data_IF_984618705748
#
_entry.id   IF_984618705748
#
_cell.length_a   1.000
_cell.length_b   1.000
_cell.length_c   1.000
_cell.angle_alpha   90.00
_cell.angle_beta   90.00
_cell.angle_gamma   90.00
#
_symmetry.space_group_name_H-M   'P 1'
#
loop_
_entity.id
_entity.type
_entity.pdbx_description
1 polymer ?
#
# COMPACT_ATOMS: atom_id res chain seq x y z
N UNK A 1 -38.13 -17.91 17.22
CA UNK A 1 -37.89 -16.71 17.34
C UNK A 1 -36.90 -16.17 16.89
N UNK A 2 -36.90 -15.16 15.77
CA UNK A 2 -35.84 -15.56 14.45
C UNK A 2 -35.60 -13.93 14.98
N UNK A 3 -34.87 -13.40 15.70
CA UNK A 3 -34.56 -11.86 16.04
C UNK A 3 -33.40 -11.59 16.50
N UNK A 4 -32.46 -12.02 15.10
CA UNK A 4 -31.08 -12.02 15.74
C UNK A 4 -29.77 -11.04 14.90
N UNK A 5 -30.86 -10.61 13.43
CA UNK A 5 -29.93 -9.87 12.69
C UNK A 5 -30.43 -8.40 12.56
N UNK A 6 -31.12 -7.98 13.62
CA UNK A 6 -31.12 -6.24 13.30
C UNK A 6 -29.33 -5.54 12.98
N UNK A 7 -29.54 -4.87 11.79
CA UNK A 7 -28.06 -4.35 11.84
C UNK A 7 -27.78 -2.89 12.58
N UNK A 8 -27.05 -2.77 13.70
CA UNK A 8 -27.12 -1.67 14.53
C UNK A 8 -27.38 -0.68 13.71
N UNK A 9 -28.16 0.96 13.93
CA UNK A 9 -28.08 1.72 13.04
C UNK A 9 -27.12 2.76 13.60
N UNK A 10 -26.16 2.67 12.08
CA UNK A 10 -25.11 3.75 11.87
C UNK A 10 -25.58 5.26 12.70
N UNK A 11 -24.52 5.90 12.85
CA UNK A 11 -24.84 7.21 13.25
C UNK A 11 -24.95 8.21 12.23
N UNK A 12 -25.78 9.71 12.00
CA UNK A 12 -26.57 10.00 11.17
C UNK A 12 -25.67 10.74 10.55
N UNK A 13 -24.28 10.96 11.01
CA UNK A 13 -23.01 11.28 10.66
C UNK A 13 -22.20 10.79 9.46
N UNK A 14 -22.35 9.13 9.66
CA UNK A 14 -21.62 8.38 8.91
C UNK A 14 -22.71 8.22 7.32
N UNK A 15 -23.99 7.87 8.23
CA UNK A 15 -25.26 8.26 7.12
C UNK A 15 -25.26 9.07 6.59
N UNK A 16 -24.81 10.08 6.73
CA UNK A 16 -25.03 11.41 5.83
C UNK A 16 -24.09 11.64 4.74
N UNK A 17 -22.76 10.88 5.76
CA UNK A 17 -21.24 10.67 4.66
C UNK A 17 -21.72 9.12 3.64
N UNK A 18 -21.83 8.54 3.70
CA UNK A 18 -22.47 7.37 2.96
C UNK A 18 -23.47 8.00 2.08
N UNK A 19 -24.14 8.70 2.07
CA UNK A 19 -25.53 8.75 1.53
C UNK A 19 -25.04 10.34 0.35
N UNK A 20 -24.31 10.87 0.79
CA UNK A 20 -23.36 12.07 0.27
C UNK A 20 -22.39 11.30 -0.73
N UNK A 21 -21.50 10.39 -0.29
CA UNK A 21 -20.75 9.67 -1.05
C UNK A 21 -21.60 8.74 -2.42
N UNK A 22 -22.62 8.28 -2.45
CA UNK A 22 -23.29 7.48 -2.91
C UNK A 22 -24.38 8.29 -3.93
N UNK A 23 -23.91 9.87 -3.74
CA UNK A 23 -24.94 10.80 -4.93
C UNK A 23 -26.15 10.96 -4.22
N UNK A 24 -26.73 10.28 -3.61
CA UNK A 24 -28.19 10.12 -2.85
C UNK A 24 -28.33 12.10 -1.70
N UNK A 25 -27.14 12.98 -1.77
CA UNK A 25 -27.42 13.93 -0.95
C UNK A 25 -26.04 15.43 -1.69
N UNK A 26 -26.16 16.07 -0.59
CA UNK A 26 -25.74 17.54 -1.44
C UNK A 26 -24.18 17.06 -2.04
N UNK A 27 -24.16 17.45 -3.07
CA UNK A 27 -22.55 17.58 -3.75
C UNK A 27 -21.33 18.10 -2.68
N UNK A 28 -20.53 17.12 -2.46
CA UNK A 28 -19.33 16.78 -1.54
C UNK A 28 -18.42 17.28 -2.23
N UNK A 29 -17.72 18.67 -1.77
CA UNK A 29 -16.42 18.89 -2.99
C UNK A 29 -15.18 18.30 -2.03
N UNK A 30 -15.40 18.01 -0.81
CA UNK A 30 -14.29 17.72 0.57
C UNK A 30 -15.00 16.79 1.16
N UNK A 31 -14.17 16.14 1.57
CA UNK A 31 -14.80 14.53 2.80
C UNK A 31 -14.21 15.72 4.44
N UNK A 32 -15.26 15.17 5.10
CA UNK A 32 -15.01 15.44 6.35
C UNK A 32 -13.79 14.94 6.94
N UNK A 33 -13.21 15.47 7.63
CA UNK A 33 -12.01 15.29 8.46
C UNK A 33 -12.14 13.89 9.53
N UNK A 34 -11.95 12.74 9.16
CA UNK A 34 -11.97 11.56 9.93
C UNK A 34 -11.81 11.43 11.11
N UNK A 35 -10.83 12.30 11.81
CA UNK A 35 -10.66 12.72 13.25
C UNK A 35 -11.29 13.44 13.78
N UNK A 36 -12.54 14.23 13.02
CA UNK A 36 -13.42 14.67 14.20
C UNK A 36 -14.38 14.21 15.07
N UNK A 37 -14.58 14.65 15.80
CA UNK A 37 -15.35 14.22 17.20
C UNK A 37 -16.38 13.20 16.35
N UNK A 38 -16.92 12.98 15.30
CA UNK A 38 -18.24 12.75 14.80
C UNK A 38 -18.03 11.55 14.57
N UNK A 39 -16.51 10.96 13.71
CA UNK A 39 -16.25 10.30 13.35
C UNK A 39 -15.04 9.40 13.81
N UNK A 40 -14.25 9.92 15.27
CA UNK A 40 -13.61 9.65 15.50
C UNK A 40 -13.76 8.04 16.35
N UNK A 41 -14.82 7.95 16.51
CA UNK A 41 -15.51 6.46 17.17
C UNK A 41 -15.11 5.38 16.43
N UNK A 42 -15.13 5.52 14.91
CA UNK A 42 -15.35 4.74 14.00
C UNK A 42 -13.99 4.62 12.94
N UNK A 43 -13.34 5.46 13.21
CA UNK A 43 -11.99 5.73 12.77
C UNK A 43 -11.08 6.72 13.76
N UNK A 44 -10.98 5.55 14.50
CA UNK A 44 -9.52 6.34 15.57
C UNK A 44 -8.43 6.37 15.21
N UNK A 45 -7.91 7.48 15.47
CA UNK A 45 -6.37 7.76 14.95
C UNK A 45 -5.46 6.78 15.46
N UNK A 46 -5.31 5.81 16.70
CA UNK A 46 -4.90 4.77 17.29
C UNK A 46 -5.92 4.03 17.81
N UNK A 47 -6.18 2.84 16.64
CA UNK A 47 -7.23 1.53 17.38
C UNK A 47 -6.50 0.00 17.18
N UNK A 48 -6.22 -0.70 17.58
CA UNK A 48 -6.13 -1.86 17.00
C UNK A 48 -7.33 -2.53 16.87
N UNK A 49 -7.08 -3.35 15.51
CA UNK A 49 -8.75 -3.82 15.02
C UNK A 49 -9.03 -4.79 15.95
N UNK A 50 -8.34 -5.50 16.38
CA UNK A 50 -8.60 -6.63 17.93
C UNK A 50 -9.44 -5.32 19.10
N UNK A 51 -9.44 -4.17 19.12
CA UNK A 51 -10.52 -3.64 19.83
C UNK A 51 -11.65 -2.83 19.30
N UNK A 52 -11.19 -2.95 18.11
CA UNK A 52 -12.51 -2.49 17.04
C UNK A 52 -13.80 -3.82 17.30
N UNK A 53 -15.18 -3.22 17.70
CA UNK A 53 -15.85 -4.18 17.44
C UNK A 53 -16.75 -4.58 16.07
N UNK A 54 -16.80 -5.76 15.88
CA UNK A 54 -17.18 -6.21 14.59
C UNK A 54 -18.29 -5.39 14.15
N UNK A 55 -18.93 -4.77 14.78
CA UNK A 55 -19.83 -3.40 13.90
C UNK A 55 -18.68 -2.37 13.19
N UNK A 56 -17.96 -2.19 13.62
CA UNK A 56 -17.20 -0.56 13.42
C UNK A 56 -16.12 -1.19 12.27
N UNK A 57 -15.88 -2.20 12.04
CA UNK A 57 -15.27 -2.39 11.28
C UNK A 57 -16.33 -2.80 9.38
N UNK A 58 -17.62 -3.45 9.63
CA UNK A 58 -18.63 -2.99 8.99
C UNK A 58 -19.20 -1.99 8.33
N UNK A 59 -18.46 -1.04 9.57
CA UNK A 59 -18.85 0.74 8.98
C UNK A 59 -18.04 1.23 8.44
N UNK A 60 -16.60 1.04 8.68
CA UNK A 60 -15.75 0.91 7.88
C UNK A 60 -15.70 0.66 6.40
N UNK A 61 -16.06 -0.83 6.24
CA UNK A 61 -15.61 -1.19 5.06
C UNK A 61 -17.13 -0.46 4.52
N UNK A 62 -18.11 0.14 4.15
CA UNK A 62 -19.27 0.44 3.67
C UNK A 62 -18.78 1.76 3.50
N UNK A 63 -17.98 2.49 4.54
CA UNK A 63 -17.66 3.91 4.03
C UNK A 63 -17.10 4.05 2.67
N UNK A 64 -15.97 3.08 2.91
CA UNK A 64 -14.91 2.63 1.51
C UNK A 64 -15.34 2.37 0.32
N UNK A 65 -15.99 1.28 0.15
CA UNK A 65 -17.19 0.89 -0.88
C UNK A 65 -18.02 2.09 -1.37
N UNK A 66 -18.43 2.90 -0.69
CA UNK A 66 -18.98 4.09 -0.81
C UNK A 66 -18.29 5.29 -1.45
N UNK A 67 -16.82 4.99 -1.14
CA UNK A 67 -15.68 6.26 -1.60
C UNK A 67 -15.52 5.70 -3.01
N UNK A 68 -15.23 4.43 -3.15
CA UNK A 68 -15.61 3.52 -4.67
C UNK A 68 -15.87 3.66 -5.60
N UNK A 69 -17.32 3.84 -5.05
CA UNK A 69 -18.46 4.44 -5.57
C UNK A 69 -18.80 5.57 -6.23
N UNK A 70 -17.95 6.29 -5.70
CA UNK A 70 -18.40 8.05 -5.85
C UNK A 70 -17.57 8.51 -7.34
N UNK A 71 -17.92 9.04 -7.92
CA UNK A 71 -17.60 10.07 -9.57
C UNK A 71 -16.97 11.40 -9.62
N UNK A 72 -17.71 11.64 -7.95
CA UNK A 72 -17.58 13.43 -8.00
C UNK A 72 -16.64 13.79 -7.25
N UNK A 73 -15.49 13.39 -6.55
CA UNK A 73 -14.37 14.07 -5.68
C UNK A 73 -13.53 14.56 -6.93
N UNK A 74 -12.60 15.98 -6.69
CA UNK A 74 -12.00 16.34 -7.01
C UNK A 74 -10.43 16.17 -6.30
N UNK A 75 -10.48 15.66 -4.99
CA UNK A 75 -9.63 15.45 -4.15
C UNK A 75 -9.79 14.85 -2.93
N UNK A 76 -9.30 13.35 -2.85
CA UNK A 76 -9.30 12.68 -1.63
C UNK A 76 -8.39 12.67 -1.16
N UNK A 77 -8.21 14.00 0.14
CA UNK A 77 -7.10 14.08 1.54
C UNK A 77 -6.88 13.08 1.84
N UNK A 78 -5.77 11.72 1.73
CA UNK A 78 -6.23 10.88 2.90
C UNK A 78 -4.51 11.07 3.68
N UNK A 79 -4.13 11.80 3.82
CA UNK A 79 -2.98 12.44 4.54
C UNK A 79 -2.77 11.98 5.73
N UNK A 80 -3.91 10.99 6.72
CA UNK A 80 -3.85 10.56 7.66
C UNK A 80 -4.11 8.79 7.43
N UNK A 81 -4.64 8.31 6.67
CA UNK A 81 -4.83 6.96 6.27
C UNK A 81 -3.58 6.37 6.14
N UNK A 82 -2.13 5.93 7.18
CA UNK A 82 -1.92 5.01 7.53
C UNK A 82 -2.60 3.96 7.68
N UNK A 83 -2.99 3.15 7.01
CA UNK A 83 -3.46 2.03 7.51
C UNK A 83 -2.26 0.99 7.76
N UNK A 84 -2.05 0.41 8.44
CA UNK A 84 -1.46 -1.31 8.91
C UNK A 84 -2.56 -1.92 8.19
N UNK A 85 -2.68 -2.77 7.09
CA UNK A 85 -3.38 -3.34 6.79
C UNK A 85 -3.12 -4.86 6.95
N UNK A 86 -3.30 -5.04 8.42
CA UNK A 86 -3.23 -6.69 8.94
C UNK A 86 -4.10 -7.17 8.14
N UNK A 87 -3.78 -7.88 7.16
CA UNK A 87 -4.49 -9.30 5.94
C UNK A 87 -3.78 -10.15 6.96
N UNK A 88 -4.26 -10.76 8.04
CA UNK A 88 -3.87 -12.16 8.52
C UNK A 88 -2.41 -12.34 8.89
N UNK A 89 -1.25 -11.44 10.06
CA UNK A 89 -0.09 -11.38 10.10
C UNK A 89 1.07 -10.84 9.73
N UNK A 90 0.69 -11.01 8.50
CA UNK A 90 1.83 -10.19 7.87
C UNK A 90 1.55 -8.37 8.00
N UNK A 91 2.46 -7.98 8.22
CA UNK A 91 2.65 -6.03 8.52
C UNK A 91 2.72 -5.37 6.90
N UNK A 92 2.25 -4.08 7.07
CA UNK A 92 2.08 -3.40 5.64
C UNK A 92 2.79 -2.02 6.48
N UNK A 93 4.09 -1.56 6.07
CA UNK A 93 4.44 -0.67 5.97
C UNK A 93 4.14 0.32 4.78
N UNK A 94 3.34 1.42 5.06
CA UNK A 94 3.29 2.39 3.39
C UNK A 94 4.65 3.95 4.31
N UNK A 95 5.33 4.34 3.27
CA UNK A 95 5.91 5.28 3.13
C UNK A 95 5.53 6.49 2.21
N UNK A 96 5.03 7.44 2.28
CA UNK A 96 4.74 8.65 2.00
C UNK A 96 5.73 9.87 1.65
N UNK A 97 6.17 9.98 1.13
CA UNK A 97 7.05 11.42 1.08
C UNK A 97 8.23 10.97 2.41
N UNK A 98 8.99 9.96 2.55
CA UNK A 98 9.52 9.96 3.68
C UNK A 98 10.99 10.53 3.49
N UNK A 99 11.34 11.00 2.11
CA UNK A 99 12.37 11.01 1.11
C UNK A 99 13.32 12.21 1.30
N UNK A 100 13.03 13.31 2.33
CA UNK A 100 13.94 14.44 2.13
C UNK A 100 15.20 14.41 2.68
N UNK A 101 16.12 13.47 3.58
CA UNK A 101 17.23 13.53 3.30
C UNK A 101 17.60 12.24 3.47
N UNK A 102 19.08 11.93 3.57
CA UNK A 102 19.85 10.36 3.71
C UNK A 102 19.42 10.02 5.60
N UNK A 103 19.01 10.80 5.71
CA UNK A 103 19.18 10.14 7.19
C UNK A 103 17.89 9.34 7.51
N UNK A 104 16.65 9.74 6.67
CA UNK A 104 15.12 9.75 6.93
C UNK A 104 14.75 8.19 6.36
N UNK A 105 16.42 8.07 4.73
CA UNK A 105 16.10 6.52 4.10
C UNK A 105 16.77 6.06 5.18
N UNK A 106 17.84 6.12 5.96
CA UNK A 106 18.25 5.18 6.85
C UNK A 106 17.74 4.64 8.09
N UNK A 107 16.96 5.69 8.38
CA UNK A 107 15.82 5.16 9.20
C UNK A 107 14.66 4.37 9.13
N UNK A 108 13.98 4.62 7.49
CA UNK A 108 13.57 3.64 6.65
C UNK A 108 14.00 2.24 6.74
N UNK A 109 15.58 2.39 6.45
CA UNK A 109 16.37 0.70 5.78
C UNK A 109 16.31 0.21 7.85
N UNK A 110 16.25 0.59 8.69
CA UNK A 110 16.54 0.40 10.16
C UNK A 110 15.25 -0.23 10.46
N UNK A 111 13.89 0.30 9.96
CA UNK A 111 12.78 -0.29 10.33
C UNK A 111 12.76 -1.36 9.42
N UNK A 112 12.78 -1.62 7.86
CA UNK A 112 12.60 -2.63 7.11
C UNK A 112 13.36 -3.99 7.89
N UNK A 113 14.66 -3.67 8.29
CA UNK A 113 15.50 -4.96 8.86
C UNK A 113 15.38 -5.18 10.03
N UNK A 114 14.45 -4.15 10.96
CA UNK A 114 14.16 -4.73 12.14
C UNK A 114 12.67 -5.38 12.40
N UNK A 115 12.32 -5.08 11.10
CA UNK A 115 10.34 -6.15 10.90
C UNK A 115 10.76 -7.31 10.44
N UNK A 116 10.84 -8.56 11.10
CA UNK A 116 10.49 -9.75 10.54
C UNK A 116 9.55 -10.30 9.66
N UNK A 117 8.39 -9.45 9.92
CA UNK A 117 6.71 -9.51 9.55
C UNK A 117 6.31 -8.74 8.66
N UNK A 118 6.51 -8.03 8.50
CA UNK A 118 7.09 -6.51 6.64
C UNK A 118 6.66 -7.75 5.48
N UNK A 119 5.04 -8.24 5.80
CA UNK A 119 4.89 -8.74 4.13
C UNK A 119 4.50 -7.61 3.04
N UNK A 120 4.33 -6.57 3.33
CA UNK A 120 3.77 -5.78 1.80
C UNK A 120 4.39 -4.30 2.58
N UNK A 121 5.48 -3.73 1.32
CA UNK A 121 6.07 -2.46 1.59
C UNK A 121 5.42 -1.46 0.46
N UNK A 122 4.73 -0.30 0.70
CA UNK A 122 4.20 0.33 0.05
C UNK A 122 4.91 1.83 0.17
N UNK A 123 5.79 2.17 -1.16
CA UNK A 123 6.29 3.70 -1.53
C UNK A 123 5.29 3.89 -1.98
N UNK A 124 5.12 5.48 -2.01
CA UNK A 124 4.55 6.41 -3.14
C UNK A 124 4.96 7.47 -2.88
N UNK A 125 5.14 8.42 -3.58
CA UNK A 125 5.73 9.98 -3.78
C UNK A 125 7.20 10.05 -3.28
N UNK A 126 8.07 9.41 -4.27
CA UNK A 126 9.33 8.88 -4.40
C UNK A 126 9.70 10.37 -5.69
N UNK A 127 10.09 11.41 -5.12
CA UNK A 127 10.64 12.81 -5.94
C UNK A 127 12.09 12.14 -5.96
N UNK A 128 13.15 12.86 -7.27
CA UNK A 128 14.22 12.42 -7.42
C UNK A 128 15.09 11.79 -5.97
N UNK A 129 15.29 10.57 -5.62
CA UNK A 129 15.91 10.07 -4.76
C UNK A 129 17.26 9.38 -4.94
N UNK A 130 18.36 10.22 -4.52
CA UNK A 130 19.63 10.08 -4.59
C UNK A 130 20.22 8.70 -5.08
N UNK A 131 20.88 8.59 -5.73
CA UNK A 131 21.55 7.21 -5.94
C UNK A 131 21.91 6.42 -4.55
N UNK A 132 22.76 7.32 -3.76
CA UNK A 132 23.18 6.53 -2.50
C UNK A 132 22.12 6.10 -1.25
N UNK A 133 20.84 7.16 -1.63
CA UNK A 133 19.90 6.51 -0.76
C UNK A 133 18.72 5.44 -1.40
N UNK A 134 18.47 5.02 -2.71
CA UNK A 134 18.52 4.23 -3.74
C UNK A 134 19.37 3.16 -3.15
N UNK A 135 20.40 3.14 -2.74
CA UNK A 135 21.04 1.52 -2.48
C UNK A 135 20.87 1.38 -0.86
N UNK A 136 21.18 2.37 -0.48
CA UNK A 136 20.84 1.96 0.78
C UNK A 136 19.50 1.07 1.30
N UNK A 137 18.35 1.76 0.46
CA UNK A 137 16.76 0.96 0.41
C UNK A 137 16.80 -0.02 0.12
N UNK A 138 17.82 -0.32 -0.97
CA UNK A 138 18.05 -1.60 -2.14
C UNK A 138 18.59 -2.72 -1.08
N UNK A 139 19.49 -2.46 -0.76
CA UNK A 139 20.21 -2.82 0.40
C UNK A 139 19.31 -3.44 1.73
N UNK A 140 18.49 -2.97 2.16
CA UNK A 140 17.29 -2.92 3.19
C UNK A 140 16.65 -4.14 2.66
N UNK A 141 16.02 -4.19 1.27
CA UNK A 141 15.03 -4.65 0.71
C UNK A 141 15.37 -6.16 0.47
N UNK A 142 16.74 -5.65 0.21
CA UNK A 142 17.60 -7.75 -0.58
C UNK A 142 17.68 -8.61 0.99
N UNK A 143 17.83 -7.42 1.36
CA UNK A 143 17.86 -8.55 3.44
C UNK A 143 16.31 -8.63 3.79
N UNK A 144 15.31 -8.15 3.38
CA UNK A 144 14.00 -8.27 3.92
C UNK A 144 13.54 -9.48 3.45
N UNK A 145 14.04 -10.47 4.04
CA UNK A 145 13.26 -11.70 4.27
C UNK A 145 12.20 -12.42 4.45
N UNK A 146 10.92 -11.08 4.56
CA UNK A 146 9.71 -11.46 4.87
C UNK A 146 8.85 -10.72 3.86
N UNK A 147 9.29 -9.60 2.95
CA UNK A 147 8.91 -9.26 1.95
C UNK A 147 8.15 -9.69 1.08
N UNK A 148 6.95 -9.75 0.74
CA UNK A 148 6.44 -10.52 -0.15
C UNK A 148 5.64 -9.61 -1.22
N UNK A 149 5.03 -8.04 -1.07
CA UNK A 149 4.22 -7.41 -2.26
C UNK A 149 5.02 -6.31 -1.99
N UNK A 150 5.26 -5.66 -3.19
CA UNK A 150 6.28 -4.24 -3.17
C UNK A 150 4.88 -3.25 -4.29
N UNK A 151 4.98 -2.28 -3.47
CA UNK A 151 4.19 -0.98 -4.41
C UNK A 151 5.00 -0.30 -4.51
N UNK A 152 5.08 0.47 -5.60
CA UNK A 152 5.45 2.17 -6.15
C UNK A 152 4.42 2.38 -6.96
N UNK A 153 4.24 3.71 -6.52
CA UNK A 153 3.19 4.52 -6.65
C UNK A 153 3.80 5.56 -6.77
N UNK A 154 3.61 6.51 -7.97
CA UNK A 154 4.27 7.81 -8.62
C UNK A 154 5.77 8.37 -8.25
N UNK A 155 6.44 7.01 -8.21
CA UNK A 155 8.24 7.42 -8.24
C UNK A 155 8.80 7.27 -9.74
N UNK A 156 9.65 8.13 -9.61
CA UNK A 156 10.01 8.81 -10.40
C UNK A 156 11.63 7.67 -10.96
N UNK A 157 12.74 8.56 -11.53
CA UNK A 157 13.81 7.44 -11.70
C UNK A 157 14.18 6.30 -10.57
N UNK A 158 14.26 6.55 -9.22
CA UNK A 158 14.83 5.84 -8.17
C UNK A 158 14.07 4.72 -7.93
N UNK A 159 12.98 4.49 -8.89
CA UNK A 159 12.42 3.07 -8.69
C UNK A 159 12.70 2.34 -9.97
N UNK A 160 13.33 2.99 -11.15
CA UNK A 160 14.18 2.07 -12.31
C UNK A 160 15.24 1.32 -11.24
N UNK A 161 15.73 2.04 -10.44
CA UNK A 161 17.26 1.87 -9.99
C UNK A 161 16.95 0.81 -8.45
N UNK A 162 15.32 0.79 -8.26
CA UNK A 162 15.04 0.05 -6.96
C UNK A 162 14.50 -1.59 -7.71
N UNK A 163 14.38 -1.56 -9.01
CA UNK A 163 13.74 -2.94 -9.39
C UNK A 163 14.74 -3.17 -10.30
N UNK A 164 16.10 -2.41 -10.15
CA UNK A 164 17.31 -3.11 -10.99
C UNK A 164 17.70 -4.08 -9.63
N UNK A 165 17.35 -3.61 -8.47
CA UNK A 165 18.47 -4.54 -8.00
C UNK A 165 17.72 -6.16 -7.24
N UNK A 166 16.26 -6.14 -7.72
CA UNK A 166 15.47 -7.22 -8.13
C UNK A 166 15.70 -8.02 -9.06
N UNK A 167 16.31 -7.48 -9.98
CA UNK A 167 16.63 -8.18 -11.34
C UNK A 167 18.24 -9.00 -11.32
N UNK A 168 19.14 -9.30 -10.19
CA UNK A 168 20.09 -9.27 -10.05
C UNK A 168 20.49 -10.96 -9.41
N UNK A 169 21.32 -11.37 -9.61
CA UNK A 169 21.56 -12.66 -8.74
C UNK A 169 21.00 -13.18 -7.56
N UNK A 170 21.44 -11.56 -6.66
CA UNK A 170 20.97 -11.46 -4.94
C UNK A 170 19.84 -10.67 -5.22
N UNK A 171 18.81 -11.06 -5.68
CA UNK A 171 17.22 -10.71 -5.50
C UNK A 171 16.28 -11.73 -4.49
N UNK A 172 15.87 -10.52 -3.66
CA UNK A 172 15.36 -11.17 -2.75
C UNK A 172 14.04 -11.63 -3.08
N UNK A 173 14.24 -13.36 -3.05
CA UNK A 173 13.49 -14.00 -3.97
C UNK A 173 12.19 -14.39 -3.17
N UNK A 174 11.36 -13.74 -1.27
CA UNK A 174 10.82 -13.33 -0.93
C UNK A 174 9.72 -12.46 -1.96
N UNK A 175 9.92 -11.97 -2.34
CA UNK A 175 9.16 -10.68 -3.40
C UNK A 175 8.57 -11.55 -4.58
N UNK A 176 7.07 -11.91 -4.37
CA UNK A 176 6.56 -12.32 -5.04
C UNK A 176 5.29 -11.43 -5.91
N UNK A 177 5.36 -10.19 -6.00
CA UNK A 177 4.31 -9.68 -6.40
C UNK A 177 5.27 -7.50 -6.53
N UNK A 178 4.90 -7.25 -7.44
CA UNK A 178 5.06 -6.01 -7.73
C UNK A 178 3.99 -5.00 -8.64
N UNK A 179 3.46 -3.92 -7.48
CA UNK A 179 2.40 -3.59 -8.17
C UNK A 179 3.38 -2.23 -8.48
N UNK A 180 3.45 -1.24 -9.80
CA UNK A 180 3.61 -0.35 -10.42
C UNK A 180 2.41 0.51 -10.86
N UNK A 181 2.03 1.82 -10.22
CA UNK A 181 1.44 2.42 -10.51
C UNK A 181 2.00 4.25 -11.22
N UNK A 182 1.57 4.41 -12.37
CA UNK A 182 2.31 6.06 -12.41
C UNK A 182 3.49 6.30 -12.32
N UNK A 183 4.11 5.30 -12.78
CA UNK A 183 5.77 5.50 -13.15
C UNK A 183 5.95 6.15 -14.64
N UNK A 184 7.66 6.96 -14.47
CA UNK A 184 7.77 7.51 -15.87
C UNK A 184 9.13 6.38 -15.71
N UNK A 185 8.93 6.36 -17.27
CA UNK A 185 10.28 5.48 -17.99
C UNK A 185 10.39 4.58 -17.43
N UNK A 186 9.31 3.58 -17.19
CA UNK A 186 9.74 2.26 -16.78
C UNK A 186 10.04 1.20 -17.65
N UNK A 187 10.05 1.41 -19.30
CA UNK A 187 10.18 0.82 -20.35
C UNK A 187 11.66 -0.21 -20.36
N UNK A 188 12.46 0.51 -19.85
CA UNK A 188 14.03 0.21 -20.18
C UNK A 188 14.11 -1.23 -18.99
N UNK A 189 13.49 -0.78 -17.48
CA UNK A 189 13.66 -1.76 -16.16
C UNK A 189 12.60 -2.94 -16.56
N UNK A 190 11.37 -2.58 -16.83
CA UNK A 190 10.79 -4.11 -17.11
C UNK A 190 11.42 -5.35 -18.11
N UNK A 191 12.19 -4.49 -19.16
CA UNK A 191 13.29 -5.67 -19.94
C UNK A 191 13.78 -6.43 -18.84
N UNK A 192 14.62 -5.16 -18.00
CA UNK A 192 15.74 -6.35 -16.88
C UNK A 192 15.01 -7.03 -16.15
N UNK A 193 14.04 -6.88 -15.90
CA UNK A 193 13.28 -7.40 -14.69
C UNK A 193 12.61 -8.95 -15.50
N UNK A 194 11.94 -8.67 -16.57
CA UNK A 194 11.33 -10.16 -17.18
C UNK A 194 12.32 -11.11 -18.04
N UNK A 195 13.73 -10.80 -18.22
CA UNK A 195 14.57 -11.56 -19.10
C UNK A 195 15.25 -12.77 -18.82
N UNK A 196 15.01 -12.77 -16.96
CA UNK A 196 15.56 -14.00 -16.68
C UNK A 196 14.55 -14.87 -16.47
N UNK A 197 13.28 -14.79 -16.42
CA UNK A 197 11.54 -15.36 -16.71
C UNK A 197 11.69 -15.97 -18.16
N UNK A 198 11.89 -15.31 -19.40
CA UNK A 198 12.13 -15.47 -20.57
C UNK A 198 13.33 -16.53 -20.84
N UNK A 199 14.68 -15.83 -20.67
CA UNK A 199 15.35 -17.01 -20.90
C UNK A 199 15.65 -18.60 -20.06
N UNK A 200 15.29 -18.52 -18.53
CA UNK A 200 14.87 -19.27 -17.85
C UNK A 200 13.51 -20.67 -18.69
N UNK A 201 12.75 -20.27 -19.69
CA UNK A 201 12.05 -20.72 -19.97
C UNK A 201 12.10 -21.63 -21.04
N UNK A 202 13.19 -21.24 -21.79
CA UNK A 202 14.18 -21.72 -22.94
C UNK A 202 14.46 -23.22 -22.63
N UNK A 203 15.57 -23.01 -21.36
CA UNK A 203 16.45 -24.03 -21.22
C UNK A 203 15.74 -25.44 -20.97
N UNK A 204 14.88 -25.58 -20.25
CA UNK A 204 13.68 -26.73 -20.14
C UNK A 204 13.09 -27.95 -21.03
N UNK A 205 12.59 -26.73 -22.05
CA UNK A 205 12.35 -27.35 -23.27
C UNK A 205 13.38 -27.73 -24.10
N UNK A 206 14.96 -28.25 -23.83
CA UNK A 206 15.87 -28.74 -24.39
C UNK A 206 16.52 -29.85 -23.99
N UNK A 207 15.92 -30.22 -22.56
CA UNK A 207 16.75 -30.95 -21.84
C UNK A 207 15.57 -32.45 -21.90
N UNK A 208 14.52 -32.69 -22.80
CA UNK A 208 14.09 -33.99 -22.45
C UNK A 208 13.38 -34.66 -23.63
N UNK A 209 14.55 -33.97 -24.85
CA UNK A 209 14.57 -34.92 -26.00
C UNK A 209 15.97 -35.93 -25.86
N UNK A 210 16.95 -35.83 -25.02
CA UNK A 210 18.05 -36.87 -24.92
C UNK A 210 17.43 -38.44 -24.43
#
# INVERSE_FOLDING_TARGET
MDSADEEPELPSAVQGLIRRLEGKGERTIRLPKFSEKEFGDFFPEIASLLTITQWRCKVRLRVLEAIGSCNNFKMLDLERFVVEINRGWRKTLVLKNAWEDASAVKHVADMINSAPLLGMLRITYIDAMEEEAVGILSQALIQSSSLEEMHLVKVDWGAALLLRTFAGDDRNRSVEYFLLEEMDRIGGCLGELLQPVIEGSVVDELADES
#
